data_IF_308618108528
#
_entry.id   IF_308618108528
#
_cell.length_a   1.000
_cell.length_b   1.000
_cell.length_c   1.000
_cell.angle_alpha   90.00
_cell.angle_beta   90.00
_cell.angle_gamma   90.00
#
_symmetry.space_group_name_H-M   'P 1'
#
loop_
_entity.id
_entity.type
_entity.pdbx_description
1 polymer ?
#
# COMPACT_ATOMS: atom_id res chain seq x y z
N UNK A 1 45.45 -68.63 40.96
CA UNK A 1 45.18 -69.09 39.79
C UNK A 1 43.98 -68.78 39.22
N UNK A 2 43.57 -67.76 38.67
CA UNK A 2 42.71 -67.47 37.58
C UNK A 2 42.51 -66.47 36.85
N UNK A 3 42.66 -66.34 35.42
CA UNK A 3 42.41 -65.04 34.66
C UNK A 3 40.87 -64.83 34.68
N UNK A 4 40.70 -63.71 34.72
CA UNK A 4 39.28 -63.11 34.06
C UNK A 4 39.43 -62.15 33.05
N UNK A 5 39.04 -62.52 31.87
CA UNK A 5 38.89 -62.30 30.53
C UNK A 5 38.45 -60.55 30.56
N UNK A 6 39.05 -59.45 29.97
CA UNK A 6 38.75 -58.10 29.64
C UNK A 6 37.69 -58.32 28.45
N UNK A 7 36.57 -58.32 28.64
CA UNK A 7 35.60 -58.31 27.57
C UNK A 7 34.79 -56.99 27.20
N UNK A 8 35.95 -56.01 26.00
CA UNK A 8 35.50 -54.89 25.44
C UNK A 8 34.65 -55.13 24.58
N UNK A 9 33.21 -54.80 24.78
CA UNK A 9 31.85 -54.28 24.11
C UNK A 9 32.54 -53.40 23.06
N UNK A 10 32.65 -54.11 22.21
CA UNK A 10 32.78 -53.24 20.82
C UNK A 10 31.51 -52.51 20.34
N UNK A 11 31.47 -51.12 20.39
CA UNK A 11 29.96 -50.56 20.10
C UNK A 11 29.63 -50.34 18.74
N UNK A 12 29.04 -50.67 17.60
CA UNK A 12 29.16 -50.39 16.68
C UNK A 12 29.21 -48.85 15.85
N UNK A 13 29.96 -48.41 15.38
CA UNK A 13 30.17 -47.09 15.23
C UNK A 13 29.26 -46.61 14.06
N UNK A 14 27.98 -47.51 13.11
CA UNK A 14 27.50 -47.06 12.32
C UNK A 14 26.28 -45.85 13.16
N UNK A 15 26.01 -45.71 14.16
CA UNK A 15 25.03 -44.93 14.10
C UNK A 15 25.62 -43.11 13.93
N UNK A 16 26.99 -43.15 14.87
CA UNK A 16 27.37 -41.75 14.08
C UNK A 16 27.38 -41.14 12.63
N UNK A 17 28.26 -42.46 11.61
CA UNK A 17 27.65 -42.08 10.47
C UNK A 17 26.90 -41.22 9.67
N UNK A 18 25.21 -42.34 10.34
CA UNK A 18 24.25 -42.25 9.71
C UNK A 18 23.58 -40.94 10.28
N UNK A 19 23.96 -40.02 11.72
CA UNK A 19 23.67 -38.45 12.16
C UNK A 19 24.91 -37.75 10.80
N UNK A 20 25.65 -37.95 11.04
CA UNK A 20 26.47 -36.82 9.89
C UNK A 20 25.48 -36.57 8.41
N UNK A 21 25.22 -38.23 7.90
CA UNK A 21 24.76 -37.89 6.55
C UNK A 21 22.93 -37.20 6.43
N UNK A 22 22.46 -37.52 7.97
CA UNK A 22 21.15 -36.40 8.13
C UNK A 22 21.12 -35.30 7.97
N UNK A 23 22.24 -34.51 9.25
CA UNK A 23 22.52 -33.72 8.98
C UNK A 23 23.35 -32.41 7.86
N UNK A 24 23.88 -33.15 7.13
CA UNK A 24 24.33 -32.91 6.02
C UNK A 24 23.22 -32.41 4.74
N UNK A 25 22.19 -33.07 4.78
CA UNK A 25 21.15 -33.41 3.87
C UNK A 25 20.03 -31.66 4.14
N UNK A 26 20.43 -31.93 5.76
CA UNK A 26 19.22 -30.61 6.00
C UNK A 26 19.75 -29.44 5.30
N UNK A 27 20.94 -29.07 5.70
CA UNK A 27 21.80 -27.87 5.50
C UNK A 27 21.40 -27.55 3.82
N UNK A 28 21.31 -28.60 3.23
CA UNK A 28 21.37 -28.00 1.42
C UNK A 28 19.72 -27.81 0.57
N UNK A 29 18.77 -27.95 1.73
CA UNK A 29 17.77 -27.94 1.36
C UNK A 29 17.37 -26.14 1.46
N UNK A 30 18.31 -25.10 1.91
CA UNK A 30 18.10 -23.90 3.16
C UNK A 30 18.02 -22.62 1.42
N UNK A 31 18.39 -22.89 0.63
CA UNK A 31 18.01 -22.04 -0.73
C UNK A 31 17.38 -22.15 -1.80
N UNK A 32 15.81 -21.92 -0.79
CA UNK A 32 14.91 -21.52 -2.18
C UNK A 32 14.86 -20.25 -2.12
N UNK A 33 15.58 -19.87 -2.96
CA UNK A 33 15.18 -18.26 -3.52
C UNK A 33 13.42 -18.00 -4.14
N UNK A 34 13.28 -16.86 -2.85
CA UNK A 34 11.53 -16.43 -2.77
C UNK A 34 11.61 -15.90 -4.22
N UNK A 35 10.36 -16.01 -4.95
CA UNK A 35 9.94 -15.72 -6.03
C UNK A 35 9.87 -14.41 -5.62
N UNK A 36 10.99 -13.53 -6.34
CA UNK A 36 11.01 -12.11 -6.87
C UNK A 36 9.34 -11.69 -7.28
N UNK A 37 8.43 -10.71 -6.51
CA UNK A 37 6.86 -10.39 -6.56
C UNK A 37 7.05 -9.86 -7.64
N UNK A 38 6.29 -10.32 -8.88
CA UNK A 38 6.00 -10.04 -10.20
C UNK A 38 5.40 -8.85 -9.67
N UNK A 39 5.86 -7.58 -10.26
CA UNK A 39 5.15 -6.98 -10.69
C UNK A 39 4.66 -5.81 -12.12
N UNK A 40 3.60 -6.17 -12.69
CA UNK A 40 3.46 -5.56 -13.90
C UNK A 40 2.89 -4.17 -14.54
N UNK A 41 4.07 -3.53 -15.17
CA UNK A 41 3.55 -1.96 -15.35
C UNK A 41 2.16 -2.32 -16.49
N UNK A 42 1.15 -1.16 -15.96
CA UNK A 42 0.28 -1.08 -16.87
C UNK A 42 0.31 0.18 -17.44
N UNK A 43 0.90 1.45 -16.11
CA UNK A 43 1.21 2.67 -17.14
C UNK A 43 2.35 3.51 -16.87
N UNK A 44 3.24 4.21 -17.75
CA UNK A 44 4.31 4.81 -17.10
C UNK A 44 4.30 6.11 -18.55
N UNK A 45 4.78 7.29 -17.50
CA UNK A 45 4.54 8.34 -18.09
C UNK A 45 5.95 9.11 -17.31
N UNK A 46 7.31 9.54 -17.76
CA UNK A 46 8.33 10.23 -17.04
C UNK A 46 8.39 9.66 -15.59
N UNK A 47 8.13 10.27 -14.49
CA UNK A 47 8.30 9.68 -13.20
C UNK A 47 6.85 9.07 -12.87
N UNK A 48 5.56 8.85 -13.31
CA UNK A 48 4.26 8.66 -12.79
C UNK A 48 4.50 7.24 -13.22
N UNK A 49 3.59 6.37 -12.44
CA UNK A 49 3.16 4.97 -12.52
C UNK A 49 2.38 4.24 -12.40
N UNK A 50 1.87 3.31 -13.03
CA UNK A 50 0.77 2.25 -12.22
C UNK A 50 0.93 0.97 -12.44
N UNK A 51 1.29 0.15 -11.48
CA UNK A 51 1.59 -1.05 -11.77
C UNK A 51 0.59 -2.15 -10.78
N UNK A 52 0.57 -3.63 -10.83
CA UNK A 52 -0.11 -4.19 -10.36
C UNK A 52 1.05 -5.05 -9.85
N UNK A 53 0.96 -5.17 -8.53
CA UNK A 53 1.82 -5.91 -7.22
C UNK A 53 0.95 -7.26 -6.76
N UNK A 54 1.68 -8.02 -6.34
CA UNK A 54 0.90 -8.91 -4.94
C UNK A 54 0.61 -7.98 -3.90
N UNK A 55 -0.12 -8.37 -3.71
CA UNK A 55 -1.01 -8.08 -2.42
C UNK A 55 -0.49 -9.01 -1.14
N UNK A 56 0.26 -7.88 -0.09
CA UNK A 56 0.74 -9.05 0.89
C UNK A 56 -0.72 -8.79 1.85
N UNK A 57 -1.73 -8.51 2.11
CA UNK A 57 -2.94 -8.49 3.04
C UNK A 57 -4.00 -8.93 2.43
N UNK A 58 -4.01 -9.59 1.28
CA UNK A 58 -5.09 -10.15 0.67
C UNK A 58 -4.55 -11.17 -0.49
N UNK A 59 -5.26 -12.23 -0.40
CA UNK A 59 -4.92 -13.49 -1.71
C UNK A 59 -6.73 -13.41 -2.40
N UNK A 60 -7.68 -12.53 -1.86
CA UNK A 60 -8.88 -12.60 -2.43
C UNK A 60 -9.75 -11.42 -2.75
N UNK A 61 -9.14 -10.65 -3.61
CA UNK A 61 -9.93 -9.25 -3.89
C UNK A 61 -10.56 -9.48 -4.79
N UNK A 62 -11.51 -8.67 -5.23
CA UNK A 62 -12.76 -8.72 -5.69
C UNK A 62 -11.94 -8.15 -7.28
N UNK A 63 -11.11 -8.40 -7.46
CA UNK A 63 -10.54 -8.24 -8.59
C UNK A 63 -10.71 -9.40 -9.93
N UNK A 64 -10.77 -9.06 -10.80
CA UNK A 64 -10.72 -7.58 -11.75
C UNK A 64 -12.26 -7.34 -11.62
N UNK A 65 -12.02 -5.86 -11.43
CA UNK A 65 -12.79 -5.21 -11.20
C UNK A 65 -13.09 -3.62 -12.32
N UNK A 66 -14.51 -3.85 -12.30
CA UNK A 66 -14.90 -2.94 -13.43
C UNK A 66 -15.30 -1.12 -13.15
N UNK A 67 -14.50 -0.73 -13.16
CA UNK A 67 -14.96 1.21 -12.74
C UNK A 67 -14.47 1.52 -13.76
N UNK A 68 -15.14 2.68 -14.16
CA UNK A 68 -15.18 3.90 -15.16
C UNK A 68 -14.32 4.64 -14.87
N UNK A 69 -12.92 5.49 -15.58
CA UNK A 69 -12.29 6.43 -15.03
C UNK A 69 -12.48 7.22 -14.50
N UNK A 70 -13.98 8.10 -15.19
CA UNK A 70 -15.35 8.93 -14.50
C UNK A 70 -15.03 8.69 -13.04
N UNK A 71 -15.58 7.52 -12.63
CA UNK A 71 -15.97 6.98 -11.41
C UNK A 71 -14.45 7.14 -10.01
N UNK A 72 -13.55 6.51 -10.83
CA UNK A 72 -12.12 6.64 -9.94
C UNK A 72 -12.01 7.93 -9.86
N UNK A 73 -12.18 8.78 -11.12
CA UNK A 73 -11.73 10.46 -10.87
C UNK A 73 -13.02 10.88 -9.52
N UNK A 74 -14.21 10.11 -9.68
CA UNK A 74 -14.85 10.79 -8.33
C UNK A 74 -14.55 10.55 -7.10
N UNK A 75 -13.85 8.74 -6.90
CA UNK A 75 -13.48 8.79 -5.39
C UNK A 75 -12.36 9.62 -5.25
N UNK A 76 -11.18 9.23 -5.81
CA UNK A 76 -10.12 10.19 -5.47
C UNK A 76 -10.63 11.73 -5.61
N UNK A 77 -11.69 12.26 -6.15
CA UNK A 77 -11.84 13.82 -5.41
C UNK A 77 -12.51 13.72 -3.80
N UNK A 78 -12.65 12.30 -3.58
CA UNK A 78 -13.43 12.05 -2.38
C UNK A 78 -12.20 12.69 -1.50
N UNK A 79 -11.11 12.00 -1.48
CA UNK A 79 -9.99 11.85 -0.52
C UNK A 79 -9.29 13.20 -0.11
N UNK A 80 -9.23 13.56 1.16
CA UNK A 80 -9.11 14.74 2.11
C UNK A 80 -7.79 13.99 2.68
N UNK A 81 -6.73 14.96 3.00
CA UNK A 81 -5.57 14.66 3.89
C UNK A 81 -5.40 16.05 4.76
N UNK A 82 -4.71 15.62 5.90
CA UNK A 82 -4.45 16.68 6.62
C UNK A 82 -3.13 16.56 7.37
N UNK A 83 -2.56 17.39 7.94
CA UNK A 83 -1.45 17.58 8.31
C UNK A 83 -1.16 17.26 9.76
N UNK A 84 -0.37 16.10 10.51
CA UNK A 84 -1.23 15.36 11.03
C UNK A 84 -0.54 15.93 12.89
N UNK A 85 -1.35 16.86 13.64
CA UNK A 85 -1.07 17.45 14.54
C UNK A 85 -0.77 16.63 16.20
N UNK A 86 0.39 17.08 16.79
CA UNK A 86 0.35 15.92 17.77
C UNK A 86 -0.52 16.77 18.91
N UNK A 87 -1.34 15.72 20.05
CA UNK A 87 -2.09 16.89 20.78
C UNK A 87 -2.08 18.13 21.38
N UNK A 88 -0.57 18.44 21.75
CA UNK A 88 -0.99 19.83 22.12
C UNK A 88 -0.49 20.84 21.10
N UNK A 89 -0.39 20.57 19.82
CA UNK A 89 -0.79 21.24 18.88
C UNK A 89 -2.00 21.28 18.31
N UNK A 90 -3.27 20.37 18.69
CA UNK A 90 -4.62 20.57 18.38
C UNK A 90 -5.05 21.08 19.09
N UNK A 91 -5.09 21.35 20.41
CA UNK A 91 -4.84 21.54 22.04
C UNK A 91 -5.23 23.22 21.72
N UNK A 92 -3.72 23.92 21.23
CA UNK A 92 -3.71 25.26 20.60
C UNK A 92 -3.66 25.99 19.53
N UNK A 93 -3.66 24.88 18.19
CA UNK A 93 -4.05 25.40 17.08
C UNK A 93 -5.40 25.17 16.51
N UNK A 94 -6.31 23.86 17.13
CA UNK A 94 -7.48 23.48 16.26
C UNK A 94 -6.95 22.35 15.99
N UNK A 95 -7.62 21.81 14.87
CA UNK A 95 -7.64 20.98 13.97
C UNK A 95 -6.91 21.08 12.72
N UNK A 96 -5.80 20.79 11.94
CA UNK A 96 -5.23 21.22 10.51
C UNK A 96 -6.11 21.46 9.64
N UNK A 97 -6.35 22.15 8.35
CA UNK A 97 -7.25 22.39 7.22
C UNK A 97 -7.39 21.41 6.51
N UNK A 98 -8.52 20.48 6.44
CA UNK A 98 -8.55 19.36 5.47
C UNK A 98 -8.27 20.01 4.15
N UNK A 99 -7.06 19.66 3.16
CA UNK A 99 -6.98 19.41 1.59
C UNK A 99 -7.21 18.15 1.21
N UNK A 100 -7.28 18.39 -0.43
CA UNK A 100 -7.87 17.94 -1.48
C UNK A 100 -6.29 16.62 -1.26
N UNK A 101 -6.53 15.46 -1.00
CA UNK A 101 -4.92 14.51 -1.18
C UNK A 101 -4.62 14.31 -2.75
N UNK A 102 -5.48 14.54 -3.46
CA UNK A 102 -5.60 14.34 -5.05
C UNK A 102 -5.68 15.75 -5.80
N UNK A 103 -5.06 16.94 -6.53
CA UNK A 103 -4.82 17.52 -7.16
C UNK A 103 -6.08 17.30 -8.53
N UNK A 104 -6.74 18.18 -9.23
CA UNK A 104 -7.42 17.75 -10.34
C UNK A 104 -6.23 17.58 -11.42
N UNK A 105 -5.30 18.04 -11.61
CA UNK A 105 -4.58 17.14 -12.85
C UNK A 105 -4.26 16.06 -12.38
N UNK A 106 -3.57 15.93 -11.01
CA UNK A 106 -3.34 14.40 -11.07
C UNK A 106 -4.66 13.38 -11.16
N UNK A 107 -5.12 13.69 -10.72
CA UNK A 107 -6.52 12.77 -11.33
C UNK A 107 -6.99 12.37 -12.55
N UNK A 108 -6.63 14.12 -13.28
CA UNK A 108 -6.65 13.68 -14.82
C UNK A 108 -5.88 12.53 -15.43
N UNK A 109 -4.44 12.67 -14.55
CA UNK A 109 -3.84 11.71 -14.95
C UNK A 109 -3.60 10.31 -14.87
N UNK A 110 -4.08 10.19 -13.62
CA UNK A 110 -4.67 8.68 -12.81
C UNK A 110 -5.52 8.13 -13.13
N UNK A 111 -7.21 8.95 -13.31
CA UNK A 111 -8.14 7.73 -13.59
C UNK A 111 -8.15 6.66 -14.30
N UNK A 112 -7.66 7.34 -15.65
CA UNK A 112 -7.72 6.03 -16.47
C UNK A 112 -6.87 4.71 -16.55
N UNK A 113 -5.63 5.11 -16.13
CA UNK A 113 -4.86 4.05 -15.91
C UNK A 113 -5.00 3.06 -14.54
N UNK A 114 -5.36 3.98 -13.49
CA UNK A 114 -6.42 3.22 -12.27
C UNK A 114 -7.30 2.14 -12.98
N UNK A 115 -8.43 2.99 -13.72
CA UNK A 115 -9.71 2.27 -14.57
C UNK A 115 -8.83 0.79 -14.77
N UNK A 116 -7.83 0.96 -15.67
CA UNK A 116 -7.73 0.16 -16.49
C UNK A 116 -6.45 -1.17 -15.71
N UNK A 117 -5.83 -0.84 -14.80
CA UNK A 117 -5.16 -1.52 -13.87
C UNK A 117 -6.09 -2.48 -12.68
N UNK A 118 -6.92 -1.94 -12.37
CA UNK A 118 -8.48 -2.54 -11.84
C UNK A 118 -9.22 -3.76 -12.48
N UNK A 119 -8.94 -3.36 -13.88
CA UNK A 119 -10.15 -4.10 -14.71
C UNK A 119 -9.05 -5.30 -15.15
N UNK A 120 -7.47 -5.31 -15.37
CA UNK A 120 -6.73 -6.44 -14.99
C UNK A 120 -5.95 -6.67 -14.05
N UNK A 121 -6.18 -6.51 -13.09
CA UNK A 121 -5.75 -7.08 -11.26
C UNK A 121 -6.10 -8.35 -11.59
N UNK A 122 -5.62 -9.32 -10.73
CA UNK A 122 -5.68 -10.43 -10.21
C UNK A 122 -6.20 -10.87 -8.75
N UNK A 123 -7.20 -11.46 -8.62
CA UNK A 123 -7.26 -11.07 -6.88
C UNK A 123 -6.35 -11.55 -5.82
N UNK A 124 -4.92 -11.94 -6.15
CA UNK A 124 -3.82 -12.05 -5.67
C UNK A 124 -3.11 -10.92 -5.31
N UNK A 125 -3.59 -9.88 -6.46
CA UNK A 125 -3.10 -8.26 -6.65
C UNK A 125 -3.64 -6.95 -6.21
N UNK A 126 -3.01 -6.09 -6.16
CA UNK A 126 -3.43 -4.70 -5.80
C UNK A 126 -2.88 -3.56 -6.92
N UNK A 127 -3.08 -2.62 -7.05
CA UNK A 127 -2.97 -1.54 -8.05
C UNK A 127 -2.04 -0.46 -6.94
N UNK A 128 -0.47 -0.64 -7.50
CA UNK A 128 0.15 0.80 -6.63
C UNK A 128 -0.11 1.67 -7.58
N UNK A 129 0.47 3.14 -7.28
CA UNK A 129 0.47 4.17 -8.11
C UNK A 129 1.64 5.43 -7.32
N UNK A 130 1.87 5.45 -8.23
CA UNK A 130 3.35 6.90 -7.96
C UNK A 130 3.16 7.90 -9.30
N UNK A 131 2.79 9.01 -8.30
CA UNK A 131 2.84 10.53 -9.11
C UNK A 131 4.30 11.19 -8.61
N UNK A 132 4.53 11.74 -9.48
CA UNK A 132 5.35 12.70 -9.36
C UNK A 132 5.48 13.48 -10.37
N UNK A 133 6.14 14.75 -9.92
CA UNK A 133 6.42 16.32 -10.70
C UNK A 133 7.80 16.98 -10.15
N UNK A 134 8.27 17.76 -11.18
CA UNK A 134 9.20 18.85 -10.59
C UNK A 134 8.67 20.01 -9.90
N UNK A 135 8.80 20.65 -8.69
CA UNK A 135 8.46 21.93 -8.58
C UNK A 135 9.09 22.69 -8.85
N UNK A 136 8.85 24.29 -8.88
CA UNK A 136 9.29 25.37 -8.74
C UNK A 136 10.47 25.96 -8.76
N UNK A 137 10.67 25.04 -7.56
CA UNK A 137 11.70 25.25 -6.77
C UNK A 137 12.35 23.91 -7.31
N UNK A 138 12.60 23.36 -7.65
CA UNK A 138 14.01 22.19 -8.12
C UNK A 138 13.67 20.84 -7.62
N UNK A 139 12.69 20.95 -6.67
CA UNK A 139 12.25 19.64 -5.61
C UNK A 139 11.30 18.65 -6.45
N UNK A 140 11.37 17.51 -5.86
CA UNK A 140 10.63 16.66 -6.78
C UNK A 140 9.31 16.28 -5.77
N UNK A 141 8.09 16.66 -6.22
CA UNK A 141 6.98 16.22 -4.96
C UNK A 141 5.89 14.76 -5.45
N UNK A 142 5.74 13.80 -4.64
CA UNK A 142 5.68 13.00 -5.16
C UNK A 142 4.19 12.34 -4.00
N UNK A 143 2.89 11.84 -4.65
CA UNK A 143 2.13 11.30 -4.21
C UNK A 143 2.22 9.39 -4.61
N UNK A 144 2.04 8.75 -3.33
CA UNK A 144 2.23 7.41 -3.51
C UNK A 144 1.28 6.53 -3.07
N UNK A 145 0.66 5.55 -3.25
CA UNK A 145 -0.37 4.86 -2.50
C UNK A 145 -0.63 3.17 -3.19
N UNK A 146 -1.50 2.78 -2.55
CA UNK A 146 -2.21 1.18 -3.42
C UNK A 146 -3.79 1.51 -3.04
N UNK A 147 -4.59 0.46 -4.19
CA UNK A 147 -5.73 0.32 -4.00
C UNK A 147 -6.38 -1.06 -4.39
N UNK A 148 -6.82 -1.68 -3.79
CA UNK A 148 -7.99 -2.90 -3.50
C UNK A 148 -9.06 -2.72 -4.00
N UNK A 149 -9.71 -3.95 -3.93
CA UNK A 149 -11.27 -4.32 -3.97
C UNK A 149 -11.30 -5.28 -3.07
N UNK A 150 -12.62 -5.38 -2.35
CA UNK A 150 -12.71 -6.44 -1.48
C UNK A 150 -14.23 -6.32 -1.19
N UNK A 151 -14.80 -7.41 -1.64
CA UNK A 151 -16.32 -7.15 -1.89
C UNK A 151 -17.08 -5.72 -2.31
N UNK A 152 -17.55 -4.84 -1.21
CA UNK A 152 -18.00 -3.64 -1.42
C UNK A 152 -17.69 -1.94 -1.25
N UNK A 153 -15.98 -3.07 -0.45
CA UNK A 153 -15.30 -1.89 -0.03
C UNK A 153 -13.85 -1.74 -1.10
N UNK A 154 -13.47 -0.44 -1.30
CA UNK A 154 -12.56 0.09 -2.03
C UNK A 154 -11.35 0.01 -0.90
N UNK A 155 -10.73 -0.28 -0.80
CA UNK A 155 -9.05 -0.32 -0.01
C UNK A 155 -8.15 0.43 -0.39
N UNK A 156 -7.67 1.93 0.19
CA UNK A 156 -6.60 3.09 -0.49
C UNK A 156 -6.26 3.21 0.56
N UNK A 157 -4.85 2.48 -0.02
CA UNK A 157 -3.51 3.16 1.29
C UNK A 157 -2.78 3.71 0.79
N UNK A 158 -2.90 5.59 1.57
CA UNK A 158 -1.88 6.27 1.37
C UNK A 158 -0.66 6.09 1.45
N UNK A 159 0.66 6.04 0.96
CA UNK A 159 1.96 6.07 1.18
C UNK A 159 2.08 7.47 2.00
N UNK A 160 2.74 8.27 0.25
CA UNK A 160 3.02 9.94 0.60
C UNK A 160 1.91 10.73 0.11
N UNK A 161 1.67 12.17 0.17
CA UNK A 161 0.77 12.97 0.14
C UNK A 161 1.68 14.12 -0.55
N UNK A 162 1.92 14.53 -1.70
CA UNK A 162 2.86 15.36 -1.89
C UNK A 162 4.25 15.75 -1.31
N UNK A 163 4.65 14.69 -0.46
CA UNK A 163 6.10 14.77 -0.51
C UNK A 163 7.31 15.29 -0.74
N UNK A 164 7.87 16.17 -0.36
CA UNK A 164 8.94 16.81 -0.96
C UNK A 164 10.32 16.21 -0.89
N UNK A 165 11.32 16.18 -2.21
CA UNK A 165 12.34 15.87 -1.51
C UNK A 165 13.60 16.22 -2.79
N UNK A 166 14.68 16.35 -2.88
CA UNK A 166 15.89 16.99 -3.73
C UNK A 166 15.38 15.74 -4.77
N UNK A 167 15.71 16.43 -6.34
CA UNK A 167 15.87 15.90 -7.11
C UNK A 167 17.31 14.71 -7.13
N UNK A 168 17.03 13.30 -6.89
CA UNK A 168 18.36 12.83 -6.95
C UNK A 168 18.56 11.24 -7.13
N UNK A 169 19.06 10.47 -7.69
CA UNK A 169 19.06 9.34 -7.93
C UNK A 169 18.45 8.98 -6.16
N UNK A 170 17.60 8.37 -6.15
CA UNK A 170 16.67 7.86 -4.99
C UNK A 170 17.65 6.23 -4.64
N UNK A 171 18.77 6.52 -3.94
CA UNK A 171 19.18 5.47 -3.72
C UNK A 171 18.00 4.29 -3.20
N UNK A 172 17.43 5.09 -2.39
CA UNK A 172 16.13 3.99 -2.14
C UNK A 172 15.41 3.35 -3.05
N UNK A 173 15.06 3.19 -4.16
CA UNK A 173 14.53 3.46 -5.16
C UNK A 173 15.24 1.61 -5.88
N UNK A 174 16.82 1.52 -5.71
CA UNK A 174 17.30 0.52 -5.91
C UNK A 174 17.30 -0.74 -5.03
N UNK A 175 17.25 -0.06 -3.80
CA UNK A 175 16.92 -1.20 -2.17
C UNK A 175 15.63 -1.91 -2.49
N UNK A 176 14.54 -1.51 -3.06
CA UNK A 176 12.99 -1.47 -3.10
C UNK A 176 13.21 -3.34 -4.20
N UNK A 177 13.92 -4.41 -3.74
CA UNK A 177 13.31 -5.84 -4.08
C UNK A 177 12.73 -6.49 -3.24
N UNK A 178 12.15 -5.32 -2.07
CA UNK A 178 11.13 -6.33 -0.92
C UNK A 178 9.84 -5.60 -1.46
N UNK A 179 8.41 -6.12 -0.85
CA UNK A 179 7.16 -5.73 -1.44
C UNK A 179 7.53 -4.76 -0.49
N UNK A 180 6.88 -3.54 -0.92
CA UNK A 180 6.53 -1.75 -0.83
C UNK A 180 5.98 -2.31 0.09
N UNK A 181 5.80 -2.35 1.77
CA UNK A 181 5.20 -2.05 2.83
C UNK A 181 5.34 -0.15 2.73
N UNK A 182 4.62 0.41 2.71
CA UNK A 182 4.18 1.85 2.76
C UNK A 182 4.98 2.08 3.96
N UNK A 183 5.87 2.68 4.27
CA UNK A 183 6.57 3.56 5.25
C UNK A 183 5.57 4.85 5.36
N UNK A 184 4.82 4.27 7.00
CA UNK A 184 3.51 4.99 6.76
C UNK A 184 4.04 6.93 7.09
N UNK A 185 3.01 7.38 6.22
CA UNK A 185 3.54 9.36 5.81
C UNK A 185 3.22 9.16 7.54
N UNK A 186 4.32 9.39 8.45
CA UNK A 186 3.66 9.73 9.75
C UNK A 186 3.17 11.20 9.49
N UNK A 187 3.02 11.73 8.54
CA UNK A 187 2.85 13.26 8.23
C UNK A 187 1.46 13.91 8.31
N UNK A 188 0.44 12.80 7.67
CA UNK A 188 -0.74 13.28 7.43
C UNK A 188 -1.77 12.10 7.88
N UNK A 189 -3.02 12.93 7.95
CA UNK A 189 -3.90 11.86 8.58
C UNK A 189 -5.24 12.27 7.20
N UNK A 190 -5.63 11.16 6.72
CA UNK A 190 -6.26 10.97 5.45
C UNK A 190 -7.81 10.19 5.90
N UNK A 191 -8.54 10.80 5.00
CA UNK A 191 -10.18 11.18 5.14
C UNK A 191 -11.20 10.85 4.10
N UNK A 192 -12.29 10.59 3.85
CA UNK A 192 -12.94 10.55 2.67
C UNK A 192 -14.60 11.51 2.87
N UNK A 193 -14.51 12.22 1.94
CA UNK A 193 -15.72 13.46 2.31
C UNK A 193 -16.37 13.18 1.08
N UNK A 194 -17.94 12.69 1.65
CA UNK A 194 -18.60 12.46 3.06
C UNK A 194 -17.78 11.16 3.56
N UNK A 195 -17.75 11.66 4.91
CA UNK A 195 -17.57 10.72 6.06
C UNK A 195 -18.34 9.16 5.65
N UNK A 196 -19.62 9.84 6.03
CA UNK A 196 -20.41 8.44 5.95
C UNK A 196 -20.56 7.18 4.55
N UNK A 197 -19.51 7.77 4.02
CA UNK A 197 -19.43 6.69 2.74
C UNK A 197 -18.26 5.75 3.45
N UNK A 198 -17.35 6.16 4.35
CA UNK A 198 -16.60 5.02 5.02
C UNK A 198 -17.03 3.84 5.96
N UNK A 199 -16.44 3.14 5.62
CA UNK A 199 -16.84 1.62 6.59
C UNK A 199 -16.22 1.70 7.53
N UNK A 200 -17.07 1.28 8.67
CA UNK A 200 -17.71 1.20 9.94
C UNK A 200 -15.85 0.18 10.33
N UNK A 201 -14.33 0.55 10.51
CA UNK A 201 -13.77 -0.77 10.79
C UNK A 201 -14.00 -0.76 12.32
N UNK A 202 -14.23 -2.12 12.74
CA UNK A 202 -14.11 -2.51 14.09
C UNK A 202 -12.78 -2.51 14.65
N UNK A 203 -11.94 -2.18 14.11
CA UNK A 203 -10.49 -2.67 14.65
C UNK A 203 -10.11 -1.21 15.51
N UNK A 204 -10.27 -2.22 17.00
CA UNK A 204 -9.38 -1.25 18.07
C UNK A 204 -8.48 -0.48 17.54
N UNK A 205 -7.55 0.25 17.35
CA UNK A 205 -6.25 0.55 17.07
C UNK A 205 -5.23 -0.39 18.40
N UNK A 206 -4.37 -0.90 17.41
CA UNK A 206 -3.16 -1.97 18.26
C UNK A 206 -2.48 -0.93 18.38
N UNK A 207 -2.42 0.33 19.86
CA UNK A 207 -1.59 0.83 20.18
C UNK A 207 -0.08 0.81 20.53
N UNK A 208 0.45 -0.77 20.08
CA UNK A 208 1.30 -1.08 19.90
C UNK A 208 1.85 -1.20 18.60
N UNK A 209 0.64 -1.08 17.82
CA UNK A 209 1.95 -1.66 16.06
C UNK A 209 2.28 -0.15 15.42
N UNK A 210 3.96 -0.75 15.37
CA UNK A 210 4.25 0.54 14.75
C UNK A 210 3.87 1.61 13.61
N UNK A 211 3.09 0.92 12.74
CA UNK A 211 2.81 0.77 11.46
C UNK A 211 1.74 1.26 11.21
N UNK A 212 0.80 2.43 11.52
CA UNK A 212 -0.29 2.74 10.89
C UNK A 212 -0.77 3.30 9.68
N UNK A 213 -1.06 2.14 9.17
CA UNK A 213 -1.37 2.43 7.36
C UNK A 213 -2.25 3.51 7.56
N UNK A 214 -2.27 4.45 6.57
CA UNK A 214 -3.37 5.03 6.32
C UNK A 214 -4.16 4.31 5.09
N UNK A 215 -5.06 3.88 5.91
CA UNK A 215 -6.09 2.62 4.87
C UNK A 215 -6.87 3.51 5.11
N UNK A 216 -7.95 3.66 4.15
CA UNK A 216 -9.43 4.72 3.93
C UNK A 216 -9.75 2.97 3.60
N UNK A 217 -11.42 3.03 3.61
CA UNK A 217 -12.28 1.79 3.91
C UNK A 217 -13.16 2.20 3.10
N UNK A 218 -13.54 2.45 1.69
CA UNK A 218 -14.40 3.14 1.22
C UNK A 218 -15.82 2.23 0.30
N UNK A 219 -16.98 2.52 1.32
CA UNK A 219 -18.21 2.15 0.34
C UNK A 219 -18.23 2.80 -0.66
N UNK A 220 -17.63 2.48 -1.85
CA UNK A 220 -17.43 2.91 -3.00
C UNK A 220 -18.35 2.67 -3.82
N UNK A 221 -19.32 1.74 -4.24
CA UNK A 221 -20.68 1.76 -4.42
C UNK A 221 -21.47 2.68 -4.03
N UNK A 222 -21.84 2.93 -3.00
CA UNK A 222 -22.80 3.40 -2.13
C UNK A 222 -22.27 5.12 -2.55
N UNK A 223 -20.84 5.48 -2.42
CA UNK A 223 -20.27 6.49 -2.82
C UNK A 223 -20.23 6.84 -4.45
N UNK A 224 -19.96 5.84 -4.98
CA UNK A 224 -20.12 6.66 -6.26
C UNK A 224 -21.84 6.66 -6.77
N UNK A 225 -22.91 6.14 -6.51
CA UNK A 225 -24.09 5.88 -6.19
C UNK A 225 -24.89 7.90 -5.96
N UNK A 226 -24.03 8.18 -4.57
CA UNK A 226 -24.48 9.39 -3.99
C UNK A 226 -23.87 10.89 -4.90
N UNK A 227 -22.84 10.42 -4.71
CA UNK A 227 -22.05 12.02 -5.26
C UNK A 227 -21.90 11.99 -6.90
N UNK A 228 -23.01 11.36 -7.37
CA UNK A 228 -23.06 11.60 -9.42
C UNK A 228 -24.13 12.01 -8.94
N UNK A 229 -25.43 11.90 -7.99
CA UNK A 229 -26.27 12.73 -8.02
C UNK A 229 -26.41 13.76 -7.60
N UNK A 230 -24.94 14.32 -6.97
CA UNK A 230 -25.16 16.02 -6.72
C UNK A 230 -24.51 16.76 -7.72
N UNK A 231 -25.59 17.76 -8.44
CA UNK A 231 -25.25 19.02 -9.30
C UNK A 231 -23.86 19.62 -8.37
N UNK A 232 -23.10 19.75 -9.42
CA UNK A 232 -22.12 20.68 -8.92
C UNK A 232 -22.82 22.22 -8.13
N UNK A 233 -22.33 22.30 -6.74
CA UNK A 233 -22.97 23.58 -6.49
C UNK A 233 -22.62 24.68 -7.35
N UNK A 234 -23.94 25.53 -7.64
CA UNK A 234 -24.07 26.50 -8.63
C UNK A 234 -23.19 27.79 -7.90
N UNK A 235 -21.86 28.29 -8.25
CA UNK A 235 -21.74 29.38 -7.92
C UNK A 235 -22.87 30.60 -7.80
N UNK A 236 -22.94 30.80 -6.75
CA UNK A 236 -24.18 32.22 -6.51
C UNK A 236 -23.08 32.93 -7.34
N UNK A 237 -23.49 33.91 -8.22
CA UNK A 237 -23.10 34.98 -8.93
C UNK A 237 -22.87 36.07 -8.15
N UNK A 238 -22.02 36.51 -7.69
CA UNK A 238 -22.11 37.83 -6.61
C UNK A 238 -21.80 38.79 -8.00
N UNK A 239 -23.17 39.36 -7.31
CA UNK A 239 -24.12 40.34 -8.78
C UNK A 239 -23.01 41.74 -8.09
N UNK A 240 -23.52 42.44 -9.14
CA UNK A 240 -22.41 43.72 -9.00
C UNK A 240 -23.08 44.79 -7.83
#
# INVERSE_FOLDING_TARGET
MNRDHNNLKQWPAWPLRALFLIVGLSIAAGCASQPVPSSRTIYEAGLNTVRLEQDPDSTSNAHPATLTATEVGTLLRGVRASERRNIVHRLIFGQADQTRAFRKEEISVLALPLSTALSLAEPTERVYFNLSHATDQGDQETTTGWISIQGPILHLIIGDVHARHSPGPDISKYERQLPNIPEASALYDVTFEPEYYLAKVSSSPRFWAPDQREELQILYQDALAGLTVQPAPEREGKKP
#
